data_IF_307177779439
#
_entry.id   IF_307177779439
#
_cell.length_a   1.000
_cell.length_b   1.000
_cell.length_c   1.000
_cell.angle_alpha   90.00
_cell.angle_beta   90.00
_cell.angle_gamma   90.00
#
_symmetry.space_group_name_H-M   'P 1'
#
loop_
_entity.id
_entity.type
_entity.pdbx_description
1 polymer ?
#
# COMPACT_ATOMS: atom_id res chain seq x y z
N UNK A 1 -5.86 -22.18 -10.85
CA UNK A 1 -6.99 -22.87 -10.73
C UNK A 1 -7.21 -23.24 -8.65
N UNK A 2 -6.47 -23.10 -8.04
CA UNK A 2 -6.14 -23.81 -6.53
C UNK A 2 -6.42 -22.22 -6.00
N UNK A 3 -5.35 -21.35 -6.84
CA UNK A 3 -5.48 -19.58 -6.27
C UNK A 3 -6.77 -19.13 -6.52
N UNK A 4 -7.40 -19.35 -7.71
CA UNK A 4 -9.07 -19.22 -8.11
C UNK A 4 -9.93 -19.37 -7.18
N UNK A 5 -9.97 -20.82 -6.57
CA UNK A 5 -10.94 -20.99 -5.80
C UNK A 5 -10.55 -20.32 -4.59
N UNK A 6 -9.34 -20.66 -4.21
CA UNK A 6 -8.69 -19.45 -2.94
C UNK A 6 -9.63 -18.37 -2.84
N UNK A 7 -8.95 -17.72 -3.68
CA UNK A 7 -9.63 -16.14 -3.99
C UNK A 7 -10.90 -15.75 -3.70
N UNK A 8 -11.48 -16.63 -4.68
CA UNK A 8 -12.97 -16.61 -4.55
C UNK A 8 -13.86 -17.29 -3.13
N UNK A 9 -13.02 -18.48 -2.38
CA UNK A 9 -13.59 -18.52 -1.49
C UNK A 9 -13.67 -17.76 -0.14
N UNK A 10 -12.00 -17.00 0.51
CA UNK A 10 -11.75 -16.69 0.86
C UNK A 10 -12.50 -15.18 0.84
N UNK A 11 -12.32 -14.25 -0.16
CA UNK A 11 -12.95 -13.48 -0.65
C UNK A 11 -13.91 -12.87 -0.43
N UNK A 12 -14.76 -13.91 -0.61
CA UNK A 12 -16.08 -13.51 -0.75
C UNK A 12 -17.23 -14.20 0.09
N UNK A 13 -16.79 -15.71 -0.06
CA UNK A 13 -17.89 -16.58 0.55
C UNK A 13 -17.65 -17.63 2.15
N UNK A 14 -15.86 -17.25 2.23
CA UNK A 14 -15.77 -17.46 3.89
C UNK A 14 -16.24 -16.22 4.51
N UNK A 15 -16.98 -16.52 5.76
CA UNK A 15 -16.99 -15.42 6.93
C UNK A 15 -16.46 -15.65 7.80
N UNK A 16 -16.10 -14.87 8.57
CA UNK A 16 -15.33 -14.89 9.95
C UNK A 16 -15.33 -13.51 10.66
N UNK A 17 -15.32 -13.99 12.14
CA UNK A 17 -15.85 -12.93 12.73
C UNK A 17 -14.62 -11.54 12.31
N UNK A 18 -15.98 -10.26 12.44
CA UNK A 18 -14.91 -9.25 12.24
C UNK A 18 -13.91 -9.06 13.63
N UNK A 19 -12.84 -8.86 13.35
CA UNK A 19 -11.92 -8.36 14.50
C UNK A 19 -12.33 -6.50 15.02
N UNK A 20 -13.09 -5.82 14.17
CA UNK A 20 -13.18 -4.61 14.54
C UNK A 20 -14.35 -4.18 15.43
N UNK A 21 -15.16 -4.99 14.87
CA UNK A 21 -17.30 -4.96 15.49
C UNK A 21 -17.23 -6.73 16.01
N UNK A 22 -16.80 -6.68 17.43
CA UNK A 22 -17.62 -7.79 18.14
C UNK A 22 -18.97 -8.41 17.66
N UNK A 23 -19.16 -9.66 17.90
CA UNK A 23 -20.61 -10.14 16.86
C UNK A 23 -20.62 -10.16 15.79
N UNK A 24 -19.89 -9.09 14.99
CA UNK A 24 -20.34 -9.06 13.33
C UNK A 24 -19.58 -9.89 12.71
N UNK A 25 -19.64 -10.71 11.53
CA UNK A 25 -19.08 -11.48 10.59
C UNK A 25 -18.80 -10.85 8.91
N UNK A 26 -17.58 -10.90 8.66
CA UNK A 26 -16.97 -10.45 7.45
C UNK A 26 -16.74 -11.62 6.83
N UNK A 27 -16.53 -10.89 5.44
CA UNK A 27 -15.75 -11.81 4.27
C UNK A 27 -14.53 -11.64 4.19
N UNK A 28 -14.20 -12.80 4.43
CA UNK A 28 -11.89 -12.80 4.61
C UNK A 28 -11.07 -12.11 4.29
N UNK A 29 -11.29 -11.06 2.88
CA UNK A 29 -11.11 -9.95 2.36
C UNK A 29 -10.82 -8.75 3.57
N UNK A 30 -12.04 -8.35 4.22
CA UNK A 30 -12.20 -7.67 5.56
C UNK A 30 -11.56 -8.06 7.17
N UNK A 31 -11.04 -9.21 7.23
CA UNK A 31 -10.57 -9.49 8.19
C UNK A 31 -8.98 -9.30 7.98
N UNK A 32 -9.26 -7.86 8.55
CA UNK A 32 -7.99 -6.57 8.60
C UNK A 32 -8.46 -6.04 9.82
N UNK A 33 -7.07 -5.26 10.32
CA UNK A 33 -7.12 -3.97 10.98
C UNK A 33 -6.10 -2.91 10.52
N UNK A 34 -6.40 -1.89 10.42
CA UNK A 34 -5.37 -0.70 10.27
C UNK A 34 -5.35 -0.42 11.45
N UNK A 35 -3.16 -0.27 11.14
CA UNK A 35 -2.86 0.40 12.03
C UNK A 35 -2.70 1.43 12.43
N UNK A 36 -3.00 1.68 14.16
CA UNK A 36 -3.65 2.63 14.91
C UNK A 36 -2.88 3.92 14.32
N UNK A 37 -2.77 5.14 14.05
CA UNK A 37 -2.10 6.31 13.51
C UNK A 37 -2.20 6.39 12.37
N UNK A 38 -2.42 5.47 11.14
CA UNK A 38 -2.28 5.75 9.89
C UNK A 38 -3.25 6.32 9.12
N UNK A 39 -4.42 6.09 9.03
CA UNK A 39 -5.71 7.22 8.91
C UNK A 39 -5.51 8.61 9.14
N UNK A 40 -4.97 8.96 10.66
CA UNK A 40 -4.33 10.45 10.71
C UNK A 40 -3.29 10.57 9.66
N UNK A 41 -2.55 10.02 9.75
CA UNK A 41 -1.46 10.34 8.87
C UNK A 41 -1.64 10.93 7.24
N UNK A 42 -2.52 9.65 6.78
CA UNK A 42 -2.88 9.40 5.80
C UNK A 42 -3.43 11.46 5.23
N UNK A 43 -4.51 12.10 6.33
CA UNK A 43 -5.36 12.81 6.47
C UNK A 43 -4.12 14.03 6.53
N UNK A 44 -2.98 13.73 7.11
CA UNK A 44 -2.29 15.12 7.13
C UNK A 44 -1.35 15.36 6.11
N UNK A 45 -0.98 13.89 5.28
CA UNK A 45 -0.18 13.97 3.64
C UNK A 45 -1.19 14.13 2.98
N UNK A 46 -2.26 13.80 3.09
CA UNK A 46 -3.51 14.71 1.61
C UNK A 46 -3.57 16.25 1.84
N UNK A 47 -3.86 17.12 3.13
CA UNK A 47 -3.89 18.48 3.32
C UNK A 47 -2.73 19.33 2.55
N UNK A 48 -1.13 18.52 3.23
CA UNK A 48 -0.25 18.83 2.57
C UNK A 48 -0.04 18.55 1.32
N UNK A 49 -1.25 18.26 0.23
CA UNK A 49 -0.99 18.49 -1.01
C UNK A 49 -0.64 17.39 -1.75
N UNK A 50 -0.15 16.07 -0.99
CA UNK A 50 0.91 15.03 -1.91
C UNK A 50 -0.30 14.17 -2.41
N UNK A 51 -0.40 13.87 -3.61
CA UNK A 51 -1.20 12.69 -4.06
C UNK A 51 -0.63 11.29 -3.60
N UNK A 52 -1.47 10.49 -2.58
CA UNK A 52 -1.98 9.50 -2.42
C UNK A 52 -2.60 7.89 -3.28
N UNK A 53 -1.35 7.03 -3.36
CA UNK A 53 -1.74 6.09 -4.31
C UNK A 53 -1.65 4.90 -3.39
N UNK A 54 -3.02 3.45 -3.72
CA UNK A 54 -2.45 2.37 -3.06
C UNK A 54 -2.03 1.62 -4.09
N UNK A 55 -0.60 1.24 -4.05
CA UNK A 55 0.21 0.36 -5.29
C UNK A 55 0.19 -1.06 -4.32
N UNK A 56 -0.64 -2.46 -4.82
CA UNK A 56 -0.76 -3.41 -4.17
C UNK A 56 -0.75 -4.36 -4.78
N UNK A 57 0.16 -5.58 -4.62
CA UNK A 57 0.27 -6.98 -5.28
C UNK A 57 -1.41 -8.09 -4.61
N UNK A 58 -1.69 -7.26 -3.89
CA UNK A 58 -3.19 -7.97 -3.84
C UNK A 58 -4.36 -7.39 -5.02
N UNK A 59 -5.53 -8.25 -5.40
CA UNK A 59 -5.89 -7.77 -7.18
C UNK A 59 -6.98 -6.77 -6.77
N UNK A 60 -6.49 -5.94 -7.65
CA UNK A 60 -7.62 -4.36 -7.86
C UNK A 60 -9.07 -4.52 -7.36
N UNK A 61 -9.43 -5.27 -7.65
CA UNK A 61 -11.09 -5.56 -7.72
C UNK A 61 -11.07 -5.59 -5.73
N UNK A 62 -10.29 -6.58 -5.30
CA UNK A 62 -10.08 -6.90 -3.74
C UNK A 62 -9.49 -5.82 -2.84
N UNK A 63 -9.20 -4.48 -3.52
CA UNK A 63 -7.95 -3.20 -2.72
C UNK A 63 -9.77 -2.00 -2.30
N UNK A 64 -10.00 -2.15 -3.65
CA UNK A 64 -11.32 -1.02 -3.49
C UNK A 64 -12.62 -1.37 -2.37
N UNK A 65 -13.07 -2.76 -2.50
CA UNK A 65 -13.85 -3.15 -0.92
C UNK A 65 -13.18 -2.82 0.27
N UNK A 66 -12.17 -2.96 0.07
CA UNK A 66 -10.88 -3.34 1.59
C UNK A 66 -10.65 -1.80 2.17
N UNK A 67 -10.53 -1.16 0.89
CA UNK A 67 -10.81 0.68 1.23
C UNK A 67 -11.54 1.39 1.75
N UNK A 68 -12.84 0.92 1.18
CA UNK A 68 -14.22 1.48 1.30
C UNK A 68 -14.55 0.41 3.01
N UNK A 69 -14.51 -0.27 3.30
CA UNK A 69 -14.48 -0.44 4.37
C UNK A 69 -13.85 -0.20 5.68
N UNK A 70 -12.85 0.66 5.58
CA UNK A 70 -11.88 1.01 6.04
C UNK A 70 -12.23 2.39 7.15
N UNK A 71 -12.93 3.54 5.06
CA UNK A 71 -13.21 4.67 4.97
C UNK A 71 -11.50 5.09 4.75
N UNK A 72 -10.81 4.45 3.80
CA UNK A 72 -9.57 5.02 3.45
C UNK A 72 -9.55 5.41 1.60
N UNK A 73 -10.85 5.17 1.18
CA UNK A 73 -11.08 5.63 -0.49
C UNK A 73 -11.21 7.30 -0.30
N UNK A 74 -11.49 7.83 0.80
CA UNK A 74 -11.61 9.02 0.68
C UNK A 74 -9.98 9.73 0.67
N UNK A 75 -8.90 9.17 1.38
CA UNK A 75 -8.33 10.00 1.56
C UNK A 75 -6.85 9.20 0.52
N UNK A 76 -7.59 8.27 -0.56
CA UNK A 76 -6.27 8.33 -1.62
C UNK A 76 -7.28 8.60 -2.86
N UNK A 77 -6.31 9.19 -3.28
CA UNK A 77 -6.33 10.00 -5.02
C UNK A 77 -6.61 8.71 -6.03
N UNK A 78 -5.70 7.38 -5.33
CA UNK A 78 -6.31 6.41 -6.71
C UNK A 78 -5.39 5.13 -5.88
N UNK A 79 -6.01 3.73 -6.28
CA UNK A 79 -6.43 2.45 -6.06
C UNK A 79 -5.70 1.43 -7.29
N UNK A 80 -4.46 1.25 -6.91
CA UNK A 80 -3.65 0.60 -7.91
C UNK A 80 -3.64 -1.39 -7.30
N UNK A 81 -3.77 -2.13 -8.02
CA UNK A 81 -3.71 -3.48 -7.85
C UNK A 81 -3.22 -4.19 -8.69
N UNK A 82 -3.02 -5.79 -8.16
CA UNK A 82 -2.64 -6.79 -9.50
C UNK A 82 -3.39 -7.16 -10.46
N UNK A 83 -3.65 -7.29 -11.49
CA UNK A 83 -4.76 -7.79 -12.43
C UNK A 83 -5.32 -8.70 -12.27
N UNK A 84 -6.65 -8.98 -12.71
CA UNK A 84 -7.03 -10.30 -12.68
C UNK A 84 -6.96 -11.15 -13.98
N UNK A 85 -5.86 -10.57 -14.97
CA UNK A 85 -5.62 -11.73 -14.96
C UNK A 85 -3.94 -12.30 -15.38
N UNK A 86 -3.61 -12.06 -14.71
CA UNK A 86 -2.34 -12.17 -13.90
C UNK A 86 -1.22 -11.28 -15.02
N UNK A 87 -1.69 -10.37 -15.54
CA UNK A 87 -0.58 -9.91 -16.40
C UNK A 87 0.29 -8.41 -15.78
N UNK A 88 -0.03 -7.93 -14.57
CA UNK A 88 0.55 -7.34 -13.61
C UNK A 88 0.30 -8.40 -12.11
N UNK A 89 1.46 -8.41 -11.52
CA UNK A 89 1.48 -9.20 -10.40
C UNK A 89 2.60 -8.53 -9.26
N UNK A 90 3.68 -8.43 -9.81
CA UNK A 90 4.69 -7.84 -9.02
C UNK A 90 4.06 -6.25 -8.85
N UNK A 91 4.99 -6.16 -8.03
CA UNK A 91 5.32 -4.15 -7.42
C UNK A 91 5.42 -3.57 -8.21
N UNK A 92 6.61 -3.66 -8.79
CA UNK A 92 7.02 -2.87 -9.86
C UNK A 92 6.25 -2.81 -11.45
N UNK A 93 5.52 -3.96 -11.83
CA UNK A 93 4.24 -3.33 -12.73
C UNK A 93 3.33 -2.78 -11.88
N UNK A 94 2.60 -3.20 -10.85
CA UNK A 94 1.83 -2.30 -10.22
C UNK A 94 2.07 -0.50 -10.17
N UNK A 95 3.83 -0.07 -9.87
CA UNK A 95 3.57 1.75 -9.33
C UNK A 95 3.62 1.48 -10.75
N UNK A 96 4.45 1.26 -11.94
CA UNK A 96 4.64 1.84 -13.31
C UNK A 96 2.83 2.06 -13.97
N UNK A 97 2.08 0.85 -13.82
CA UNK A 97 0.79 0.65 -14.03
C UNK A 97 0.09 1.77 -13.02
N UNK A 98 0.31 2.37 -12.00
CA UNK A 98 -0.01 3.50 -11.47
C UNK A 98 0.54 4.87 -11.99
N UNK A 99 1.65 4.77 -12.11
CA UNK A 99 2.17 5.96 -12.82
C UNK A 99 1.70 6.54 -14.22
N UNK A 100 1.43 5.50 -15.24
CA UNK A 100 0.83 4.95 -16.63
C UNK A 100 -0.63 6.11 -16.51
N UNK A 101 -1.27 5.88 -15.57
CA UNK A 101 -2.59 5.94 -15.10
C UNK A 101 -2.85 7.65 -14.66
N UNK A 102 -1.90 7.92 -13.28
CA UNK A 102 -1.59 9.55 -12.78
C UNK A 102 -0.74 9.98 -14.13
N UNK A 103 -0.46 9.85 -15.39
CA UNK A 103 0.74 10.90 -16.23
C UNK A 103 1.93 11.05 -15.44
N UNK A 104 2.50 10.53 -14.46
CA UNK A 104 3.24 10.51 -13.97
C UNK A 104 4.91 10.47 -14.51
N UNK A 105 5.63 11.99 -14.79
CA UNK A 105 6.71 12.22 -15.80
C UNK A 105 7.57 12.92 -14.79
N UNK A 106 8.74 12.04 -13.89
CA UNK A 106 10.18 12.19 -13.78
C UNK A 106 10.70 13.51 -14.23
N UNK A 107 10.52 13.41 -15.95
CA UNK A 107 11.34 14.23 -16.68
C UNK A 107 10.89 15.81 -16.79
N UNK A 108 9.71 15.44 -16.18
CA UNK A 108 8.58 16.81 -16.03
C UNK A 108 8.87 17.28 -14.74
N UNK A 109 9.61 16.83 -13.54
CA UNK A 109 9.38 16.98 -12.44
C UNK A 109 9.15 16.30 -11.48
N UNK A 110 8.42 15.40 -11.79
CA UNK A 110 7.31 14.78 -10.97
C UNK A 110 8.54 13.76 -9.88
N UNK A 111 7.86 13.81 -8.75
CA UNK A 111 8.56 12.85 -7.44
C UNK A 111 8.10 11.98 -6.82
N UNK A 112 7.94 10.93 -6.72
CA UNK A 112 7.43 9.93 -5.74
C UNK A 112 8.27 9.13 -4.71
N UNK A 113 7.93 8.32 -3.62
CA UNK A 113 8.62 7.53 -2.51
C UNK A 113 7.30 6.61 -2.50
N UNK A 114 7.91 5.51 -2.20
CA UNK A 114 7.36 3.92 -1.83
C UNK A 114 7.07 4.06 -0.60
N UNK A 115 5.93 3.88 0.63
CA UNK A 115 6.12 3.37 1.60
C UNK A 115 5.50 2.06 2.06
N UNK A 116 6.27 1.26 2.49
CA UNK A 116 6.03 -0.10 2.55
C UNK A 116 6.15 -1.19 3.96
N UNK A 117 5.87 -2.20 3.84
CA UNK A 117 6.50 -2.62 4.78
C UNK A 117 7.55 -4.63 4.55
N UNK A 118 7.20 -4.72 3.38
CA UNK A 118 8.01 -5.77 3.04
C UNK A 118 9.11 -5.57 1.94
N UNK A 119 10.09 -6.44 1.90
CA UNK A 119 11.00 -6.40 0.92
C UNK A 119 10.62 -6.21 -0.93
N UNK A 120 9.32 -6.63 -1.16
CA UNK A 120 8.67 -6.97 -2.28
C UNK A 120 8.48 -5.30 -2.61
N UNK A 121 8.23 -4.65 -1.53
CA UNK A 121 7.95 -2.94 -1.76
C UNK A 121 8.93 -2.00 -1.57
N UNK A 122 10.00 -2.89 -1.68
CA UNK A 122 11.79 -1.97 -1.60
C UNK A 122 11.94 -2.31 -2.59
N UNK A 123 12.28 -3.26 -3.43
CA UNK A 123 12.83 -4.15 -4.68
C UNK A 123 11.47 -3.52 -5.57
N UNK A 124 10.23 -3.42 -5.65
CA UNK A 124 9.85 -3.09 -6.45
C UNK A 124 9.73 -1.56 -7.25
N UNK A 125 10.23 -0.63 -5.55
CA UNK A 125 10.48 0.87 -5.78
C UNK A 125 11.45 1.22 -6.79
N UNK A 126 12.54 0.47 -6.28
CA UNK A 126 14.16 0.54 -6.33
C UNK A 126 14.32 -0.31 -8.00
N UNK A 127 13.38 -0.63 -8.47
CA UNK A 127 13.13 -1.61 -10.33
C UNK A 127 12.26 -0.27 -10.86
N UNK A 128 11.74 0.57 -10.30
CA UNK A 128 11.10 1.75 -11.04
C UNK A 128 11.82 3.07 -10.47
N UNK A 129 13.41 3.13 -10.39
CA UNK A 129 13.79 4.55 -9.89
C UNK A 129 13.43 5.25 -8.89
N UNK A 130 12.64 4.68 -7.92
CA UNK A 130 12.32 5.14 -6.78
C UNK A 130 13.23 4.73 -5.61
N UNK A 131 13.06 5.30 -4.52
CA UNK A 131 13.43 4.80 -3.51
C UNK A 131 11.98 4.47 -2.24
N UNK A 132 12.40 3.81 -1.13
CA UNK A 132 11.34 3.56 -0.33
C UNK A 132 11.69 3.54 1.07
N UNK A 133 10.50 4.41 1.94
CA UNK A 133 10.30 4.07 2.96
C UNK A 133 9.55 3.01 3.74
N UNK A 134 10.82 2.44 4.80
CA UNK A 134 10.45 0.85 5.20
C UNK A 134 9.42 1.00 6.82
N UNK A 135 8.20 0.63 6.58
CA UNK A 135 7.13 0.78 8.09
C UNK A 135 7.58 -0.86 9.27
N UNK A 136 8.13 -0.11 10.26
CA UNK A 136 8.76 -1.32 11.31
C UNK A 136 7.51 -2.05 11.68
N UNK A 137 6.66 -1.67 11.99
CA UNK A 137 5.22 -1.91 12.26
C UNK A 137 4.51 -3.05 11.48
N UNK A 138 4.69 -3.50 10.15
CA UNK A 138 4.28 -4.06 9.24
C UNK A 138 4.69 -5.30 9.43
N UNK A 139 5.17 -6.62 8.40
CA UNK A 139 5.29 -7.56 8.51
C UNK A 139 7.05 -8.14 8.20
N UNK A 140 7.88 -6.90 8.00
CA UNK A 140 8.96 -7.70 7.37
C UNK A 140 9.92 -8.41 8.65
N UNK A 141 10.21 -9.65 8.56
CA UNK A 141 11.57 -10.14 9.33
C UNK A 141 12.58 -8.96 9.65
N UNK A 142 13.41 -9.13 11.38
CA UNK A 142 14.19 -8.09 11.33
C UNK A 142 15.52 -8.39 10.56
N UNK A 143 15.69 -6.67 10.17
CA UNK A 143 16.97 -6.81 8.95
C UNK A 143 16.27 -7.24 7.57
N UNK A 144 15.14 -7.50 7.07
CA UNK A 144 14.89 -7.73 5.71
C UNK A 144 14.89 -6.34 4.88
N UNK A 145 14.61 -5.13 5.50
CA UNK A 145 14.45 -3.82 4.67
C UNK A 145 15.82 -3.01 4.92
N UNK A 146 16.12 -3.56 5.65
CA UNK A 146 17.92 -2.90 5.52
C UNK A 146 18.27 -3.49 4.35
N UNK A 147 18.42 -4.87 4.05
CA UNK A 147 19.01 -5.60 3.23
C UNK A 147 18.50 -5.61 2.65
N UNK A 148 17.44 -5.44 1.51
CA UNK A 148 16.96 -4.77 0.60
C UNK A 148 16.89 -3.23 0.17
N UNK A 149 17.57 -2.23 1.07
CA UNK A 149 18.06 -1.20 0.63
C UNK A 149 17.03 -0.18 0.84
N UNK A 150 15.99 -0.07 1.78
CA UNK A 150 15.19 0.83 2.39
C UNK A 150 16.18 2.07 2.73
N UNK A 151 15.75 3.68 1.97
CA UNK A 151 15.88 4.89 2.13
C UNK A 151 15.72 5.17 3.19
N UNK A 152 14.77 4.92 4.43
CA UNK A 152 15.00 5.10 5.97
C UNK A 152 13.85 3.95 6.38
N UNK A 153 13.70 3.78 7.43
CA UNK A 153 13.20 3.20 8.34
C UNK A 153 12.23 3.81 9.08
N UNK A 154 11.10 3.92 9.10
CA UNK A 154 10.26 4.35 10.29
C UNK A 154 9.67 3.27 11.19
N UNK A 155 10.31 3.69 12.77
CA UNK A 155 9.57 2.53 13.95
C UNK A 155 8.23 2.69 14.27
N UNK A 156 7.66 3.57 13.94
CA UNK A 156 6.15 3.70 14.40
C UNK A 156 5.49 4.85 12.95
N UNK A 157 3.69 4.51 12.75
CA UNK A 157 2.87 5.12 12.05
C UNK A 157 2.94 6.90 12.24
N UNK A 158 3.20 7.41 13.18
CA UNK A 158 3.07 9.01 13.52
C UNK A 158 4.31 9.47 13.12
N UNK A 159 5.36 8.58 12.61
CA UNK A 159 6.64 9.49 11.81
C UNK A 159 6.53 9.44 10.49
N UNK A 160 5.19 9.20 9.57
CA UNK A 160 5.12 8.76 8.52
C UNK A 160 5.08 10.26 8.06
N UNK A 161 4.54 11.36 8.40
CA UNK A 161 4.15 12.43 7.91
C UNK A 161 5.40 12.98 7.75
N UNK A 162 6.29 12.99 8.88
CA UNK A 162 7.78 13.62 9.03
C UNK A 162 8.81 13.15 8.12
N UNK A 163 8.68 11.76 8.00
CA UNK A 163 9.05 11.19 6.94
C UNK A 163 9.31 11.37 5.29
N UNK A 164 8.13 11.73 4.77
CA UNK A 164 7.40 11.98 3.65
C UNK A 164 8.14 13.30 3.64
N UNK A 165 7.67 14.10 4.54
CA UNK A 165 8.15 15.63 4.01
C UNK A 165 9.26 15.47 4.16
N UNK A 166 10.71 14.82 5.16
CA UNK A 166 11.61 15.41 5.22
C UNK A 166 12.53 15.06 3.54
N UNK A 167 11.78 13.67 3.54
CA UNK A 167 11.97 13.32 1.97
C UNK A 167 12.11 14.08 0.83
N UNK A 168 11.31 15.02 0.86
CA UNK A 168 10.33 15.72 -0.29
C UNK A 168 11.42 16.92 -0.44
N UNK A 169 11.90 17.26 1.12
CA UNK A 169 13.21 18.62 1.14
C UNK A 169 13.93 18.28 0.69
N UNK A 170 14.61 17.38 0.46
CA UNK A 170 16.22 16.80 0.21
C UNK A 170 16.17 16.34 -1.11
N UNK A 171 15.25 15.95 -1.91
CA UNK A 171 15.01 15.66 -3.62
C UNK A 171 14.35 16.21 -4.09
#
# INVERSE_FOLDING_TARGET
RAVDIYRSYYGDRAVFDDPNEPGNKVPGRLVNVVFPGIREQLLKLHADGYYLALASCKPEYQCMPICDHFHLTELLDGIYGASKDNSRLDKDQVIRYCFDKIGFDAAAGDRAVMIGDRYTDIDGALACNLDAIGCRWGYAPAGEMEEHGAYEIIEQPEQLEDAVNRYFEMH
#
